data_IF_469874609755
#
_entry.id   IF_469874609755
#
_cell.length_a   1.000
_cell.length_b   1.000
_cell.length_c   1.000
_cell.angle_alpha   90.00
_cell.angle_beta   90.00
_cell.angle_gamma   90.00
#
_symmetry.space_group_name_H-M   'P 1'
#
loop_
_entity.id
_entity.type
_entity.pdbx_description
1 polymer ?
#
# COMPACT_ATOMS: atom_id res chain seq x y z
N UNK A 1 -26.73 -14.78 -46.18
CA UNK A 1 -25.93 -15.61 -44.83
C UNK A 1 -24.59 -15.05 -44.54
N UNK A 2 -24.86 -13.58 -44.11
CA UNK A 2 -23.26 -13.25 -43.94
C UNK A 2 -23.58 -11.75 -42.98
N UNK A 3 -24.18 -12.09 -41.70
CA UNK A 3 -24.50 -11.00 -40.51
C UNK A 3 -24.41 -11.48 -39.44
N UNK A 4 -24.43 -12.80 -38.73
CA UNK A 4 -24.11 -13.17 -37.47
C UNK A 4 -22.78 -13.31 -36.85
N UNK A 5 -21.49 -13.42 -38.02
CA UNK A 5 -20.36 -13.80 -37.80
C UNK A 5 -19.66 -12.75 -37.03
N UNK A 6 -19.79 -11.40 -37.26
CA UNK A 6 -19.33 -9.94 -36.92
C UNK A 6 -19.47 -10.02 -35.52
N UNK A 7 -20.61 -10.13 -34.73
CA UNK A 7 -21.00 -9.72 -32.98
C UNK A 7 -20.16 -10.68 -32.30
N UNK A 8 -19.92 -11.36 -32.79
CA UNK A 8 -18.71 -12.61 -31.49
C UNK A 8 -17.67 -11.95 -31.40
N UNK A 9 -16.66 -11.12 -32.22
CA UNK A 9 -15.59 -10.94 -32.28
C UNK A 9 -15.68 -8.99 -31.37
N UNK A 10 -16.49 -8.63 -30.92
CA UNK A 10 -16.22 -7.48 -30.17
C UNK A 10 -16.70 -7.75 -28.92
N UNK A 11 -17.26 -9.02 -28.09
CA UNK A 11 -17.45 -9.28 -26.89
C UNK A 11 -15.96 -9.83 -26.04
N UNK A 12 -15.04 -9.62 -26.93
CA UNK A 12 -13.07 -10.46 -26.44
C UNK A 12 -12.78 -8.81 -25.71
N UNK A 13 -12.93 -7.81 -26.37
CA UNK A 13 -12.30 -6.51 -26.15
C UNK A 13 -12.46 -6.23 -24.68
N UNK A 14 -13.17 -6.46 -23.62
CA UNK A 14 -13.11 -6.24 -22.21
C UNK A 14 -12.29 -6.99 -21.76
N UNK A 15 -11.08 -7.30 -21.75
CA UNK A 15 -9.62 -7.82 -21.37
C UNK A 15 -9.47 -6.97 -20.31
N UNK A 16 -9.98 -7.19 -19.21
CA UNK A 16 -9.42 -6.04 -17.50
C UNK A 16 -7.70 -6.53 -17.73
N UNK A 17 -7.17 -5.31 -17.28
CA UNK A 17 -5.74 -5.07 -17.43
C UNK A 17 -5.12 -6.45 -16.78
N UNK A 18 -4.00 -7.20 -17.12
CA UNK A 18 -3.85 -8.38 -15.94
C UNK A 18 -3.85 -7.75 -14.60
N UNK A 19 -4.64 -8.52 -14.08
CA UNK A 19 -4.62 -8.22 -12.13
C UNK A 19 -2.61 -8.01 -11.67
N UNK A 20 -1.80 -8.57 -12.13
CA UNK A 20 -0.70 -8.26 -11.52
C UNK A 20 -0.17 -7.15 -12.26
N UNK A 21 -0.50 -6.32 -13.30
CA UNK A 21 -0.01 -5.15 -14.04
C UNK A 21 -0.73 -4.15 -12.94
N UNK A 22 -2.12 -3.87 -12.69
CA UNK A 22 -2.82 -3.33 -11.54
C UNK A 22 -1.95 -3.55 -10.24
N UNK A 23 -1.72 -4.52 -9.27
CA UNK A 23 -0.74 -4.49 -8.31
C UNK A 23 0.37 -4.03 -8.68
N UNK A 24 1.34 -4.18 -9.48
CA UNK A 24 2.48 -3.58 -10.01
C UNK A 24 2.51 -2.03 -9.64
N UNK A 25 1.49 -1.45 -10.54
CA UNK A 25 1.40 -0.03 -10.62
C UNK A 25 0.83 0.35 -9.04
N UNK A 26 0.18 -0.34 -8.62
CA UNK A 26 -0.11 0.48 -6.81
C UNK A 26 0.70 0.37 -5.95
N UNK A 27 1.87 -0.90 -6.16
CA UNK A 27 3.02 -1.00 -5.40
C UNK A 27 4.17 0.43 -5.97
N UNK A 28 4.38 0.72 -7.33
CA UNK A 28 4.93 1.50 -7.19
C UNK A 28 4.33 2.67 -7.31
N UNK A 29 3.25 3.44 -6.80
CA UNK A 29 2.46 4.35 -6.53
C UNK A 29 2.21 4.77 -5.01
N UNK A 30 2.33 3.79 -4.58
CA UNK A 30 2.69 3.75 -2.88
C UNK A 30 3.80 3.93 -2.61
N UNK A 31 4.66 3.44 -3.63
CA UNK A 31 5.55 3.36 -2.78
C UNK A 31 6.81 4.97 -3.25
N UNK A 32 6.64 5.68 -4.12
CA UNK A 32 6.93 6.67 -4.52
C UNK A 32 5.82 7.76 -3.44
N UNK A 33 4.70 7.28 -3.32
CA UNK A 33 4.45 8.54 -2.12
C UNK A 33 4.40 8.29 -0.54
N UNK A 34 5.26 7.13 -0.53
CA UNK A 34 5.38 6.90 0.95
C UNK A 34 7.29 7.78 1.21
N UNK A 35 7.97 7.37 0.17
CA UNK A 35 9.15 7.64 -0.07
C UNK A 35 9.11 9.46 -0.12
N UNK A 36 8.10 10.14 -0.75
CA UNK A 36 7.86 11.51 -0.95
C UNK A 36 7.86 12.02 0.89
N UNK A 37 7.05 11.44 1.74
CA UNK A 37 6.52 12.05 2.80
C UNK A 37 6.88 11.10 3.99
N UNK A 38 8.00 9.88 4.36
CA UNK A 38 8.48 9.67 5.13
C UNK A 38 9.93 10.58 5.27
N UNK A 39 10.46 10.25 6.40
CA UNK A 39 11.49 10.66 6.47
C UNK A 39 12.59 10.15 5.64
N UNK A 40 13.41 11.48 4.89
CA UNK A 40 14.47 10.28 3.99
C UNK A 40 15.59 9.80 4.25
N UNK A 41 15.78 9.49 5.54
CA UNK A 41 16.30 7.97 5.77
C UNK A 41 15.94 6.47 6.22
N UNK A 42 13.87 6.78 5.96
CA UNK A 42 13.49 5.50 6.16
C UNK A 42 13.30 4.95 5.04
N UNK A 43 13.86 3.13 5.43
CA UNK A 43 13.85 2.66 3.75
C UNK A 43 12.22 1.94 3.61
N UNK A 44 11.52 2.17 2.57
CA UNK A 44 10.24 1.82 2.05
C UNK A 44 10.38 0.53 1.03
N UNK A 45 9.50 -0.07 1.50
CA UNK A 45 9.09 -1.55 1.05
C UNK A 45 7.85 -2.26 0.33
N UNK A 46 7.67 -1.72 -0.61
CA UNK A 46 6.19 -1.97 -1.43
C UNK A 46 6.05 -3.20 -2.05
N UNK A 47 4.74 -4.11 -1.46
CA UNK A 47 4.86 -5.10 -2.49
C UNK A 47 2.64 -5.31 -2.29
N UNK A 48 2.45 -5.87 -3.15
CA UNK A 48 1.12 -6.45 -2.85
C UNK A 48 1.27 -7.89 -2.51
N UNK A 49 0.23 -8.68 -1.18
CA UNK A 49 0.69 -9.58 -0.51
C UNK A 49 -0.61 -10.35 -0.06
N UNK A 50 -0.72 -11.44 -0.20
CA UNK A 50 -1.88 -11.79 0.73
C UNK A 50 -3.41 -11.24 0.41
N UNK A 51 -3.40 -10.33 -0.21
CA UNK A 51 -4.60 -9.82 -1.25
C UNK A 51 -4.78 -8.51 -0.56
N UNK A 52 -3.55 -7.88 0.35
CA UNK A 52 -3.56 -6.20 0.59
C UNK A 52 -2.17 -6.05 -0.12
N UNK A 53 -2.12 -4.22 -0.03
CA UNK A 53 -1.17 -3.43 -0.38
C UNK A 53 -0.13 -3.54 0.82
N UNK A 54 0.88 -4.37 1.22
CA UNK A 54 1.87 -3.96 2.15
C UNK A 54 2.98 -3.47 2.26
N UNK A 55 3.00 -2.19 2.21
CA UNK A 55 4.53 -1.39 3.25
C UNK A 55 5.05 -1.48 3.91
N UNK A 56 6.39 -2.51 3.97
CA UNK A 56 7.49 -2.45 5.20
C UNK A 56 8.09 -1.30 5.25
N UNK A 57 7.95 -0.35 6.28
CA UNK A 57 9.19 0.56 6.79
C UNK A 57 10.34 0.39 7.74
N UNK A 58 11.16 0.68 7.44
CA UNK A 58 12.49 0.20 8.05
C UNK A 58 13.30 1.81 8.51
N UNK A 59 12.45 2.60 9.94
CA UNK A 59 13.12 3.77 10.46
C UNK A 59 14.54 3.49 10.34
N UNK A 60 15.46 4.47 9.89
CA UNK A 60 17.02 4.78 10.32
C UNK A 60 17.48 6.12 10.96
N UNK A 61 18.44 6.12 11.14
CA UNK A 61 19.39 5.37 11.60
C UNK A 61 18.93 3.75 12.64
N UNK A 62 19.52 2.75 12.87
CA UNK A 62 19.30 2.14 13.54
C UNK A 62 18.97 2.15 15.14
N UNK A 63 19.41 3.26 15.52
CA UNK A 63 18.97 3.87 17.16
C UNK A 63 17.28 4.60 16.93
N UNK A 64 17.01 5.28 16.28
CA UNK A 64 15.59 5.98 15.95
C UNK A 64 15.19 4.57 15.81
N UNK A 65 15.08 3.59 14.55
CA UNK A 65 14.30 2.54 14.74
C UNK A 65 14.17 1.77 15.88
N UNK A 66 15.40 1.45 16.96
CA UNK A 66 15.15 1.23 18.37
C UNK A 66 14.55 1.38 19.30
N UNK A 67 14.88 2.95 19.47
CA UNK A 67 13.61 4.05 20.04
C UNK A 67 12.38 3.89 19.56
N UNK A 68 12.05 3.29 18.34
CA UNK A 68 10.65 3.38 17.77
C UNK A 68 10.06 2.24 18.36
N UNK A 69 10.73 1.43 18.18
CA UNK A 69 10.84 -0.18 18.23
C UNK A 69 10.18 -0.75 19.90
N UNK A 70 10.72 0.52 21.18
CA UNK A 70 10.40 0.25 22.38
C UNK A 70 9.32 0.91 22.60
N UNK A 71 8.48 1.64 21.81
CA UNK A 71 8.05 3.29 21.98
C UNK A 71 6.39 2.67 21.11
N UNK A 72 6.00 1.62 21.10
CA UNK A 72 4.49 1.14 20.34
C UNK A 72 3.98 2.24 19.61
N UNK A 73 3.33 2.93 20.65
CA UNK A 73 2.30 3.89 20.30
C UNK A 73 2.88 5.19 19.23
N UNK A 74 4.29 5.36 19.48
CA UNK A 74 5.20 6.51 18.93
C UNK A 74 5.14 5.89 17.36
N UNK A 75 4.95 4.68 17.12
CA UNK A 75 5.76 3.50 15.83
C UNK A 75 4.22 4.16 14.79
N UNK A 76 3.12 3.10 16.29
CA UNK A 76 1.65 3.33 15.54
C UNK A 76 1.55 4.84 14.61
N UNK A 77 1.39 5.62 15.89
CA UNK A 77 1.36 7.57 15.20
C UNK A 77 1.99 7.82 14.17
N UNK A 78 3.52 7.37 14.24
CA UNK A 78 4.44 7.65 12.88
C UNK A 78 3.92 7.16 11.99
N UNK A 79 3.52 5.80 11.54
CA UNK A 79 2.97 4.79 10.58
C UNK A 79 1.63 5.65 9.94
N UNK A 80 0.92 5.58 11.08
CA UNK A 80 -0.43 6.83 10.28
C UNK A 80 -0.62 7.70 10.21
N UNK A 81 0.28 8.34 10.14
CA UNK A 81 0.64 9.59 10.01
C UNK A 81 1.39 9.64 7.99
N UNK A 82 1.55 8.61 7.52
CA UNK A 82 1.88 8.21 6.88
C UNK A 82 1.90 7.57 5.69
N UNK A 83 -0.20 7.48 6.18
CA UNK A 83 -1.15 6.31 5.45
C UNK A 83 -1.67 7.79 4.05
N UNK A 84 -1.52 7.06 3.51
CA UNK A 84 -2.05 8.17 2.07
C UNK A 84 -3.24 8.58 2.92
N UNK A 85 -4.04 10.30 1.77
CA UNK A 85 -4.66 10.58 2.17
C UNK A 85 -5.92 10.17 1.29
N UNK A 86 -7.20 10.80 2.24
CA UNK A 86 -8.76 10.31 1.25
C UNK A 86 -8.45 10.46 0.26
N UNK A 87 -8.48 11.30 -0.47
CA UNK A 87 -8.55 11.37 -1.84
C UNK A 87 -6.80 11.35 -2.66
N UNK A 88 -5.86 10.51 -2.01
CA UNK A 88 -4.91 9.93 -2.75
C UNK A 88 -5.44 8.97 -4.18
N UNK A 89 -4.52 9.11 -5.23
CA UNK A 89 -4.84 8.09 -6.33
C UNK A 89 -4.60 7.02 -6.29
N UNK A 90 -4.33 6.66 -5.14
CA UNK A 90 -3.54 5.14 -4.64
C UNK A 90 -4.68 4.15 -4.66
N UNK A 91 -5.90 4.63 -3.92
CA UNK A 91 -7.62 3.84 -3.20
C UNK A 91 -8.38 3.53 -4.36
N UNK A 92 -7.91 4.18 -6.33
CA UNK A 92 -8.63 3.95 -7.04
C UNK A 92 -7.46 2.38 -7.51
N UNK A 93 -6.18 2.67 -7.24
CA UNK A 93 -5.58 0.99 -8.02
C UNK A 93 -5.62 -0.44 -6.55
N UNK A 94 -5.49 0.49 -5.68
CA UNK A 94 -6.14 -0.56 -4.71
C UNK A 94 -7.69 -1.38 -5.02
N UNK A 95 -8.53 -0.35 -4.97
CA UNK A 95 -10.08 -0.82 -4.87
C UNK A 95 -11.09 -0.71 -3.47
N UNK A 96 -12.13 -0.59 -3.39
CA UNK A 96 -12.96 -0.75 -2.09
C UNK A 96 -12.37 -2.17 -0.91
N UNK A 97 -11.87 -3.04 -1.69
CA UNK A 97 -12.14 -4.36 -1.18
C UNK A 97 -10.62 -4.87 -0.58
N UNK A 98 -9.70 -4.23 -0.62
CA UNK A 98 -8.46 -4.05 -0.20
C UNK A 98 -7.90 -3.09 0.58
N UNK A 99 -6.66 -3.57 1.68
CA UNK A 99 -6.17 -2.22 2.50
C UNK A 99 -5.12 -1.98 2.10
N UNK A 100 -4.88 -0.91 2.60
CA UNK A 100 -3.35 -0.86 2.21
C UNK A 100 -2.83 -0.20 3.48
N UNK A 101 -1.66 -1.54 4.24
CA UNK A 101 -0.83 -1.77 5.51
C UNK A 101 0.40 -1.78 5.29
N UNK A 102 0.56 -0.94 6.76
CA UNK A 102 2.15 -0.23 7.00
C UNK A 102 2.45 -1.49 8.20
N UNK A 103 3.72 -1.73 8.17
CA UNK A 103 4.55 -2.36 9.34
C UNK A 103 5.68 -1.94 9.43
N UNK A 104 5.99 -2.01 10.44
CA UNK A 104 7.23 -1.63 11.03
C UNK A 104 8.27 -2.79 10.82
N UNK A 105 9.65 -2.19 10.52
CA UNK A 105 10.60 -3.69 10.06
C UNK A 105 11.90 -2.85 11.11
N UNK A 106 12.39 -3.79 12.37
CA UNK A 106 13.83 -3.18 12.86
C UNK A 106 14.40 -4.27 13.00
N UNK A 107 15.64 -4.50 12.05
CA UNK A 107 16.31 -5.73 12.57
C UNK A 107 16.11 -6.65 11.49
N UNK A 108 15.44 -6.61 10.54
CA UNK A 108 14.39 -8.05 9.51
C UNK A 108 13.47 -8.65 10.53
N UNK A 109 13.03 -7.83 11.38
CA UNK A 109 12.10 -8.28 12.41
C UNK A 109 10.88 -7.47 12.56
N UNK A 110 9.76 -8.26 12.20
CA UNK A 110 8.33 -7.10 11.72
C UNK A 110 7.51 -7.69 13.12
N UNK A 111 6.89 -6.06 14.18
CA UNK A 111 5.80 -6.76 14.84
C UNK A 111 4.13 -6.32 14.26
N UNK A 112 3.20 -7.57 14.47
CA UNK A 112 2.33 -7.76 13.60
C UNK A 112 1.05 -6.43 14.75
N UNK A 113 1.27 -6.54 15.89
CA UNK A 113 1.17 -5.75 16.75
C UNK A 113 1.32 -4.03 16.84
N UNK A 114 2.12 -3.75 15.69
CA UNK A 114 2.52 -2.35 15.19
C UNK A 114 1.73 -2.12 14.32
N UNK A 115 1.21 -3.09 13.33
CA UNK A 115 0.69 -2.58 11.93
C UNK A 115 -0.63 -1.52 11.80
N UNK A 116 -0.70 -0.87 11.18
CA UNK A 116 -1.70 0.22 10.77
C UNK A 116 -2.37 -0.14 9.38
N UNK A 117 -3.69 -0.52 9.76
CA UNK A 117 -4.56 -0.45 8.57
C UNK A 117 -4.57 1.17 8.24
N UNK A 118 -4.80 1.54 6.85
CA UNK A 118 -4.70 3.13 6.58
C UNK A 118 -6.34 3.44 5.72
N UNK A 119 -7.20 2.33 5.58
CA UNK A 119 -8.71 2.51 5.77
C UNK A 119 -9.24 2.57 6.63
N UNK A 120 -9.09 1.98 8.06
CA UNK A 120 -8.84 2.38 9.45
C UNK A 120 -8.87 3.78 9.29
N UNK A 121 -7.60 4.21 9.21
CA UNK A 121 -7.20 5.51 9.47
C UNK A 121 -7.81 6.95 8.44
N UNK A 122 -7.90 6.37 7.59
CA UNK A 122 -8.49 7.48 6.54
C UNK A 122 -9.89 7.85 7.33
N UNK A 123 -10.92 6.51 7.21
CA UNK A 123 -11.72 6.49 8.19
C UNK A 123 -12.33 7.66 9.65
N UNK A 124 -11.53 7.05 10.09
CA UNK A 124 -11.39 8.25 11.39
C UNK A 124 -10.60 9.38 11.50
N UNK A 125 -10.18 9.76 10.34
CA UNK A 125 -9.92 11.29 9.91
C UNK A 125 -10.57 12.25 9.18
N UNK A 126 -11.87 11.33 8.54
CA UNK A 126 -12.91 11.84 7.57
C UNK A 126 -14.18 12.36 8.53
#
# INVERSE_FOLDING_TARGET
MVQLSLLALFAAICLGLPAGAVEDRAAAALSRDLIEHAPSTWDVRVRWRDGQLLATITPQPYQTAFELWYAPAKMIAALRDLCPGADAEIWSLVGPEHDIVLEPSVGGKTVPGARVSCRKAKLDRS
#
